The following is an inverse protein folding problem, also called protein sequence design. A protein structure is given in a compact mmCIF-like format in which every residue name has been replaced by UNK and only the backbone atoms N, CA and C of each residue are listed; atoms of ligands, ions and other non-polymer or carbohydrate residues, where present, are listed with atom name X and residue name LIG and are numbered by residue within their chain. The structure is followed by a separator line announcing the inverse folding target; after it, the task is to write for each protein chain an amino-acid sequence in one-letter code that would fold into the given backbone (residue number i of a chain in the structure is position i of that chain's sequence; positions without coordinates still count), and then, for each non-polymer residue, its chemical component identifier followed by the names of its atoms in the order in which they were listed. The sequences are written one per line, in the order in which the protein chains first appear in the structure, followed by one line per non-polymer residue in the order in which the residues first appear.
data_IF_805727795599
#
_entry.id   IF_805727795599
#
_cell.length_a   1.000
_cell.length_b   1.000
_cell.length_c   1.000
_cell.angle_alpha   90.00
_cell.angle_beta   90.00
_cell.angle_gamma   90.00
#
_symmetry.space_group_name_H-M   'P 1'
#
loop_
_entity.id
_entity.type
_entity.pdbx_description
1 polymer ?
#
# COMPACT_ATOMS: atom_id res chain seq x y z
N UNK A 1 8.48 2.91 18.21
CA UNK A 1 8.50 1.89 17.57
C UNK A 1 9.02 0.81 18.17
N UNK A 2 8.77 -0.17 17.95
CA UNK A 2 10.13 -1.74 18.12
C UNK A 2 10.12 -2.91 17.42
N UNK A 3 11.02 -2.93 16.33
CA UNK A 3 10.72 -3.82 15.46
C UNK A 3 10.88 -5.13 15.99
N UNK A 4 10.01 -5.99 15.67
CA UNK A 4 9.47 -7.16 15.83
C UNK A 4 10.08 -8.07 14.00
N UNK A 5 10.50 -9.50 14.40
CA UNK A 5 10.87 -10.09 13.94
C UNK A 5 10.71 -11.59 13.45
N UNK A 6 9.65 -12.52 12.94
CA UNK A 6 9.78 -13.59 12.37
C UNK A 6 11.05 -14.68 12.08
N UNK A 7 11.31 -15.16 12.66
CA UNK A 7 12.34 -16.07 12.23
C UNK A 7 12.52 -17.03 11.63
N UNK A 8 11.26 -17.96 11.29
CA UNK A 8 10.55 -18.52 10.73
C UNK A 8 10.09 -17.81 9.02
N UNK A 9 9.29 -16.83 8.88
CA UNK A 9 8.88 -16.26 7.98
C UNK A 9 9.80 -15.31 7.57
N UNK A 10 10.83 -14.65 8.17
CA UNK A 10 11.54 -13.45 8.07
C UNK A 10 10.62 -12.03 8.33
N UNK A 11 9.45 -12.03 8.39
CA UNK A 11 8.59 -11.13 8.29
C UNK A 11 8.88 -10.32 9.51
N UNK A 12 8.76 -8.79 9.13
CA UNK A 12 9.27 -7.39 10.53
C UNK A 12 8.17 -6.88 10.55
N UNK A 13 7.58 -6.11 11.67
CA UNK A 13 6.38 -5.51 12.12
C UNK A 13 6.86 -4.61 13.36
N UNK A 14 6.09 -3.81 13.24
CA UNK A 14 6.71 -2.71 14.36
C UNK A 14 5.18 -3.09 15.60
N UNK A 15 5.72 -2.56 16.80
CA UNK A 15 4.95 -2.53 18.13
C UNK A 15 4.98 -1.31 18.80
N UNK A 16 4.31 -0.94 18.88
CA UNK A 16 4.11 0.91 19.70
C UNK A 16 5.08 0.22 20.99
N UNK A 17 5.66 1.46 21.33
CA UNK A 17 6.02 1.32 22.78
C UNK A 17 5.39 0.33 24.23
N UNK A 18 3.85 0.79 24.17
CA UNK A 18 2.91 0.26 25.05
C UNK A 18 2.71 -1.19 24.38
N UNK A 19 2.70 -1.74 23.52
CA UNK A 19 1.93 -3.43 23.40
C UNK A 19 3.74 -3.51 23.97
N UNK A 20 5.00 -3.16 23.48
CA UNK A 20 5.91 -3.51 23.87
C UNK A 20 6.15 -3.79 25.23
N UNK A 21 6.11 -2.76 26.20
CA UNK A 21 6.27 -2.83 27.54
C UNK A 21 5.41 -3.30 28.27
N UNK A 22 3.95 -3.93 28.00
CA UNK A 22 2.95 -4.42 28.03
C UNK A 22 3.35 -6.44 28.36
N UNK A 23 3.91 -6.31 26.90
CA UNK A 23 4.66 -7.96 26.63
C UNK A 23 5.54 -8.49 27.22
N UNK A 24 6.98 -7.23 27.28
CA UNK A 24 7.56 -7.55 27.77
C UNK A 24 7.58 -7.68 29.74
N UNK A 25 6.72 -7.26 29.99
CA UNK A 25 6.31 -7.32 31.43
C UNK A 25 5.82 -8.63 31.88
N UNK A 26 4.78 -8.82 30.79
CA UNK A 26 4.49 -10.64 31.30
C UNK A 26 5.72 -11.61 30.79
N UNK A 27 6.51 -11.74 30.23
CA UNK A 27 7.59 -12.35 29.28
C UNK A 27 8.39 -12.32 30.64
N UNK A 28 8.58 -11.22 31.59
CA UNK A 28 9.63 -11.32 32.79
C UNK A 28 8.95 -12.01 33.98
N UNK A 29 7.82 -11.86 34.08
CA UNK A 29 6.90 -12.76 34.73
C UNK A 29 6.83 -14.35 34.68
N UNK A 30 6.57 -14.69 33.56
CA UNK A 30 6.96 -15.98 32.73
C UNK A 30 8.29 -16.76 32.79
N UNK A 31 9.20 -16.10 33.02
CA UNK A 31 10.15 -16.35 32.92
C UNK A 31 10.76 -16.09 34.89
N UNK A 32 10.55 -15.95 35.36
CA UNK A 32 10.30 -15.70 36.90
C UNK A 32 9.70 -16.73 37.62
N UNK A 33 8.40 -16.80 36.82
CA UNK A 33 7.86 -18.69 37.37
C UNK A 33 8.31 -19.78 36.91
N UNK A 34 8.81 -19.63 35.96
CA UNK A 34 9.95 -20.91 35.14
C UNK A 34 10.95 -21.27 36.00
N UNK A 35 11.85 -19.45 36.51
CA UNK A 35 12.72 -20.71 37.73
C UNK A 35 12.43 -21.11 39.37
N UNK A 36 11.09 -20.51 39.19
CA UNK A 36 10.89 -20.74 40.95
C UNK A 36 9.84 -22.23 40.70
N UNK A 37 8.66 -22.77 39.86
CA UNK A 37 8.13 -23.88 39.94
C UNK A 37 7.78 -24.40 38.81
N UNK A 38 8.74 -24.09 37.49
CA UNK A 38 9.01 -25.42 36.45
C UNK A 38 8.18 -24.85 35.54
N UNK A 39 7.89 -23.79 34.86
CA UNK A 39 7.05 -23.63 33.90
C UNK A 39 5.29 -23.70 33.82
N UNK A 40 4.92 -22.58 33.20
CA UNK A 40 3.53 -22.70 33.27
C UNK A 40 2.90 -22.60 31.54
N UNK A 41 2.48 -23.28 31.29
CA UNK A 41 1.99 -22.93 29.47
C UNK A 41 0.77 -22.07 29.76
N UNK A 42 1.08 -20.93 29.18
CA UNK A 42 -0.16 -19.77 28.94
C UNK A 42 -0.96 -20.63 28.08
N UNK A 43 -2.56 -20.18 28.37
CA UNK A 43 -3.35 -20.35 26.98
C UNK A 43 -3.29 -18.75 26.01
N UNK A 44 -3.07 -19.37 24.96
CA UNK A 44 -2.50 -18.11 23.42
C UNK A 44 -3.11 -16.65 23.84
N UNK A 45 -4.30 -16.11 24.48
CA UNK A 45 -4.67 -14.82 25.09
C UNK A 45 -3.53 -13.93 25.86
N UNK A 46 -2.97 -14.98 26.58
CA UNK A 46 -2.62 -14.80 27.91
C UNK A 46 -1.05 -14.76 28.11
N UNK A 47 -0.54 -15.44 26.54
CA UNK A 47 0.87 -15.64 25.91
C UNK A 47 1.56 -14.34 25.50
N UNK A 48 2.42 -13.73 26.17
CA UNK A 48 2.96 -12.38 25.63
C UNK A 48 3.84 -12.86 24.01
N UNK A 49 4.09 -14.16 23.37
CA UNK A 49 4.84 -14.25 22.58
C UNK A 49 3.85 -14.62 21.42
N UNK A 50 2.42 -14.57 21.70
CA UNK A 50 1.62 -15.20 20.62
C UNK A 50 1.27 -13.76 19.80
N UNK A 51 1.12 -14.15 18.41
CA UNK A 51 0.68 -13.20 17.50
C UNK A 51 -0.34 -13.28 17.08
N UNK A 52 -1.81 -12.66 16.87
CA UNK A 52 -2.61 -12.65 16.42
C UNK A 52 -2.56 -12.59 14.86
N UNK A 53 -3.65 -13.18 14.21
CA UNK A 53 -3.29 -13.06 12.31
C UNK A 53 -3.36 -11.65 12.30
N UNK A 54 -2.69 -10.96 12.65
CA UNK A 54 -2.89 -9.19 12.51
C UNK A 54 -2.70 -8.80 10.44
N UNK A 55 -3.30 -8.13 10.06
CA UNK A 55 -2.36 -7.80 8.74
C UNK A 55 -1.12 -6.72 8.74
N UNK A 56 0.25 -7.55 8.12
CA UNK A 56 1.08 -7.10 8.29
C UNK A 56 1.49 -6.10 7.41
N UNK A 57 1.93 -4.95 7.55
CA UNK A 57 2.45 -3.94 6.55
C UNK A 57 3.94 -4.43 5.54
N UNK A 58 3.40 -5.33 4.46
CA UNK A 58 4.79 -5.51 3.80
C UNK A 58 6.03 -4.29 3.40
N UNK A 59 4.75 -3.21 2.75
CA UNK A 59 5.75 -2.31 2.47
C UNK A 59 5.54 -0.81 1.88
N UNK A 60 5.51 -0.02 1.44
CA UNK A 60 4.94 1.52 0.84
C UNK A 60 5.60 1.47 -0.23
N UNK A 61 4.56 2.36 -1.72
CA UNK A 61 4.88 2.98 -2.79
C UNK A 61 4.55 4.33 -3.14
N UNK A 62 5.30 4.91 -3.03
CA UNK A 62 4.44 6.54 -2.89
C UNK A 62 4.53 6.60 -4.41
N UNK A 63 3.32 7.35 -5.01
CA UNK A 63 2.91 8.25 -6.09
C UNK A 63 3.70 9.05 -6.41
N UNK A 64 4.19 9.87 -7.19
CA UNK A 64 4.33 11.37 -7.58
C UNK A 64 3.21 11.49 -8.46
N UNK A 65 2.37 13.00 -8.16
CA UNK A 65 1.13 13.10 -8.87
C UNK A 65 1.56 14.36 -9.79
N UNK A 66 2.95 15.11 -9.55
CA UNK A 66 2.91 16.61 -10.17
C UNK A 66 2.70 16.39 -11.79
N UNK A 67 3.33 15.33 -12.41
CA UNK A 67 3.00 15.89 -14.09
C UNK A 67 1.46 15.88 -14.18
N UNK A 68 0.62 15.36 -13.78
CA UNK A 68 -0.87 15.44 -13.35
C UNK A 68 -1.25 16.98 -13.31
N UNK A 69 -0.33 17.59 -12.73
CA UNK A 69 -0.61 19.45 -12.78
C UNK A 69 -0.41 20.02 -14.13
N UNK A 70 0.60 19.47 -15.19
CA UNK A 70 0.95 20.07 -16.51
C UNK A 70 -0.32 18.97 -17.33
N UNK A 71 -1.24 18.46 -17.20
CA UNK A 71 -1.97 17.50 -17.65
C UNK A 71 -1.11 16.32 -18.50
N UNK A 72 -0.48 16.15 -18.50
CA UNK A 72 0.77 14.85 -18.31
C UNK A 72 0.29 13.47 -18.02
N UNK A 73 0.22 11.97 -18.61
CA UNK A 73 0.08 11.25 -18.34
C UNK A 73 1.58 10.70 -17.77
N UNK A 74 1.46 9.47 -17.03
CA UNK A 74 2.05 9.25 -16.02
C UNK A 74 2.07 7.38 -16.14
N UNK A 75 2.99 7.05 -16.52
CA UNK A 75 3.29 5.19 -16.38
C UNK A 75 4.30 5.00 -16.00
N UNK A 76 4.36 4.38 -14.42
CA UNK A 76 5.60 4.32 -14.01
C UNK A 76 5.67 3.00 -13.09
N UNK A 77 6.79 2.44 -13.05
CA UNK A 77 7.12 1.54 -11.88
C UNK A 77 7.79 1.59 -10.77
N UNK A 78 6.54 1.98 -9.76
CA UNK A 78 7.05 2.49 -8.14
C UNK A 78 7.69 1.23 -7.06
N UNK A 79 8.56 1.39 -6.92
CA UNK A 79 9.59 0.59 -5.55
C UNK A 79 8.35 0.41 -4.18
N UNK A 80 8.35 -0.99 -4.01
CA UNK A 80 7.10 -1.00 -2.94
C UNK A 80 8.92 -1.64 -1.90
N UNK A 81 8.25 -0.25 -0.83
CA UNK A 81 9.49 -0.46 0.11
C UNK A 81 9.36 -0.93 1.67
N UNK A 82 9.92 -1.69 2.25
CA UNK A 82 9.79 -1.99 3.68
C UNK A 82 9.49 -0.79 4.68
N UNK A 83 9.31 -0.88 5.65
CA UNK A 83 9.89 -0.27 6.76
C UNK A 83 11.53 -0.27 7.33
N UNK A 84 11.76 -0.95 6.60
CA UNK A 84 13.37 -1.05 7.33
C UNK A 84 14.02 -0.31 6.04
N UNK A 85 13.51 0.24 4.47
CA UNK A 85 13.96 0.69 3.29
C UNK A 85 14.68 -0.31 2.37
N UNK A 86 14.00 -1.39 2.73
CA UNK A 86 14.41 -2.86 1.63
C UNK A 86 13.68 -2.72 0.73
N UNK A 87 13.88 -3.03 -1.17
CA UNK A 87 12.48 -3.39 -1.72
C UNK A 87 12.32 -4.36 -1.77
N UNK A 88 10.98 -4.59 -1.72
CA UNK A 88 10.53 -5.57 -1.49
C UNK A 88 9.56 -5.91 -2.49
N UNK A 89 8.99 -5.11 -3.64
CA UNK A 89 8.34 -5.24 -4.85
C UNK A 89 8.18 -4.12 -5.67
N UNK A 90 7.65 -4.34 -6.70
CA UNK A 90 7.26 -3.22 -7.68
C UNK A 90 6.05 -3.26 -7.68
N UNK A 91 5.24 -2.18 -8.26
CA UNK A 91 3.73 -1.49 -8.50
C UNK A 91 3.74 -0.62 -9.49
N UNK A 92 3.00 -1.51 -10.99
CA UNK A 92 3.04 -0.72 -12.06
C UNK A 92 1.60 0.21 -12.08
N UNK A 93 1.67 1.53 -12.31
CA UNK A 93 1.15 2.27 -12.27
C UNK A 93 0.46 2.83 -13.30
N UNK A 94 -0.49 3.83 -13.82
CA UNK A 94 -1.06 4.63 -14.94
C UNK A 94 -1.71 5.38 -14.36
N UNK A 95 -1.84 7.13 -14.79
CA UNK A 95 -2.29 7.99 -14.13
C UNK A 95 -2.74 8.97 -15.81
N UNK A 96 -3.30 9.03 -16.18
CA UNK A 96 -4.08 9.27 -17.14
C UNK A 96 -5.38 10.98 -16.62
N UNK A 97 -4.85 12.10 -17.47
CA UNK A 97 -6.24 13.13 -17.53
C UNK A 97 -6.73 12.69 -18.35
N UNK A 98 -8.32 12.88 -17.63
CA UNK A 98 -9.53 12.83 -18.19
C UNK A 98 -10.82 13.80 -18.42
N UNK A 99 -11.21 13.37 -18.94
CA UNK A 99 -12.77 14.11 -18.66
C UNK A 99 -14.06 13.58 -17.43
N UNK A 100 -14.59 14.31 -17.00
CA UNK A 100 -15.59 13.55 -16.41
C UNK A 100 -16.26 11.94 -16.44
N UNK A 101 -16.44 11.69 -17.34
CA UNK A 101 -16.87 10.68 -18.21
C UNK A 101 -15.83 9.67 -17.79
N UNK A 102 -14.62 9.70 -18.05
CA UNK A 102 -13.44 8.95 -17.30
C UNK A 102 -12.86 8.54 -19.16
N UNK A 103 -13.19 9.51 -20.50
CA UNK A 103 -12.97 9.51 -21.11
C UNK A 103 -10.93 10.17 -21.40
N UNK A 104 -10.06 9.88 -22.12
CA UNK A 104 -8.78 10.69 -21.65
C UNK A 104 -8.75 11.80 -22.91
N UNK A 105 -8.26 13.15 -22.33
CA UNK A 105 -8.04 14.00 -23.47
C UNK A 105 -7.61 13.66 -24.40
N UNK A 106 -8.17 14.20 -25.52
CA UNK A 106 -7.13 14.36 -26.66
C UNK A 106 -7.39 15.06 -27.78
N UNK A 107 -6.73 15.78 -28.54
CA UNK A 107 -6.90 17.18 -29.82
C UNK A 107 -8.52 16.98 -30.39
N UNK A 108 -8.75 15.71 -30.59
CA UNK A 108 -9.59 15.14 -31.37
C UNK A 108 -10.91 16.14 -30.97
N UNK A 109 -10.57 16.10 -29.87
CA UNK A 109 -12.13 16.91 -29.19
C UNK A 109 -11.80 18.39 -29.20
N UNK A 110 -10.59 19.39 -29.57
CA UNK A 110 -10.54 20.80 -28.78
C UNK A 110 -10.36 21.18 -27.64
N UNK A 111 -9.83 20.23 -26.82
CA UNK A 111 -9.29 20.38 -25.76
C UNK A 111 -8.03 20.54 -25.36
N UNK A 112 -7.88 21.60 -24.93
CA UNK A 112 -6.00 21.64 -24.58
C UNK A 112 -5.06 20.38 -23.58
N UNK A 113 -4.81 19.71 -24.34
CA UNK A 113 -4.29 18.42 -23.68
C UNK A 113 -3.40 19.18 -22.88
N UNK A 114 -2.46 20.11 -22.85
CA UNK A 114 -1.31 20.13 -22.15
C UNK A 114 -1.70 21.64 -21.42
N UNK A 115 -1.40 22.15 -19.92
CA UNK A 115 -1.04 23.34 -19.46
C UNK A 115 -0.05 23.97 -18.93
N UNK A 116 0.63 24.90 -19.27
CA UNK A 116 2.17 25.64 -18.95
C UNK A 116 2.12 25.61 -17.98
N UNK A 117 1.11 26.32 -16.97
CA UNK A 117 1.37 26.71 -15.63
C UNK A 117 0.05 26.05 -14.92
N UNK A 118 0.34 25.28 -13.93
CA UNK A 118 -0.32 24.73 -12.60
C UNK A 118 -1.48 25.29 -12.26
N UNK A 119 -0.53 26.13 -12.02
CA UNK A 119 -2.23 27.35 -11.52
C UNK A 119 -3.40 27.72 -12.54
N UNK A 120 -3.13 27.77 -13.63
CA UNK A 120 -4.10 27.77 -14.50
C UNK A 120 -5.19 26.82 -14.38
N UNK A 121 -5.09 25.72 -13.55
CA UNK A 121 -6.20 24.72 -13.35
C UNK A 121 -6.50 25.19 -11.95
N UNK A 122 -6.63 25.92 -11.20
CA UNK A 122 -7.12 26.29 -10.14
C UNK A 122 -8.64 26.67 -10.03
N UNK A 123 -9.35 25.81 -8.91
CA UNK A 123 -10.52 26.42 -9.41
C UNK A 123 -11.57 25.83 -10.35
N UNK A 124 -10.55 24.84 -11.04
CA UNK A 124 -11.49 24.27 -12.14
C UNK A 124 -12.07 22.85 -11.63
N UNK A 125 -12.94 22.14 -12.86
CA UNK A 125 -12.83 20.70 -11.95
C UNK A 125 -12.00 20.28 -12.74
N UNK A 126 -10.75 18.85 -12.04
CA UNK A 126 -9.81 18.16 -12.56
C UNK A 126 -10.27 16.70 -12.33
N UNK A 127 -10.15 16.15 -13.71
CA UNK A 127 -10.24 14.19 -12.94
C UNK A 127 -9.25 13.60 -13.70
N UNK A 128 -8.83 12.53 -13.58
CA UNK A 128 -8.11 12.00 -13.87
C UNK A 128 -8.22 9.96 -13.63
N UNK A 129 -7.88 9.67 -14.86
CA UNK A 129 -8.02 7.82 -14.35
C UNK A 129 -6.67 7.19 -14.15
N UNK A 130 -7.09 6.79 -12.77
CA UNK A 130 -5.99 5.43 -12.18
C UNK A 130 -5.82 4.17 -12.33
N UNK A 131 -4.96 3.42 -12.81
CA UNK A 131 -5.26 2.27 -13.17
C UNK A 131 -3.89 1.20 -12.18
N UNK A 132 -4.36 0.41 -11.50
CA UNK A 132 -3.52 -0.04 -11.58
C UNK A 132 -3.17 -1.10 -11.64
N UNK A 133 -1.87 -1.65 -12.69
CA UNK A 133 -1.89 -2.74 -13.40
C UNK A 133 -1.37 -4.30 -12.64
N UNK A 134 -0.23 -3.96 -12.14
CA UNK A 134 0.42 -4.79 -11.52
C UNK A 134 1.16 -5.02 -10.45
N UNK A 135 1.48 -5.71 -9.52
CA UNK A 135 1.79 -6.03 -8.18
C UNK A 135 3.32 -6.93 -8.25
N UNK A 136 4.35 -7.00 -8.23
CA UNK A 136 5.12 -7.95 -8.03
C UNK A 136 5.53 -7.71 -6.63
N UNK A 137 5.66 -8.92 -5.58
CA UNK A 137 6.57 -9.13 -4.38
C UNK A 137 7.89 -10.34 -5.07
N UNK A 138 8.86 -9.81 -4.53
CA UNK A 138 10.00 -10.31 -4.18
C UNK A 138 10.15 -11.72 -3.53
N UNK A 139 9.51 -11.35 -1.97
CA UNK A 139 9.35 -12.58 -1.40
C UNK A 139 8.02 -13.48 -1.14
N UNK A 140 8.40 -14.84 -1.71
CA UNK A 140 7.31 -15.88 -1.43
C UNK A 140 6.41 -15.79 -0.52
N UNK A 141 7.02 -15.49 0.78
CA UNK A 141 5.94 -15.50 1.91
C UNK A 141 5.05 -14.42 2.19
N UNK A 142 5.31 -13.30 1.35
CA UNK A 142 4.48 -12.44 1.21
C UNK A 142 3.28 -12.72 0.00
N UNK A 143 2.50 -13.55 -0.52
CA UNK A 143 2.08 -13.91 -1.72
C UNK A 143 0.60 -14.44 -1.12
N UNK A 144 0.40 -15.03 -0.14
CA UNK A 144 -0.72 -15.18 0.24
C UNK A 144 -1.69 -13.95 1.15
N UNK A 145 -2.84 -13.73 1.04
CA UNK A 145 -3.61 -13.12 1.67
C UNK A 145 -3.30 -11.53 1.87
N UNK A 146 -2.76 -11.07 0.41
CA UNK A 146 -2.10 -9.71 0.04
C UNK A 146 -3.40 -8.95 -0.36
N UNK A 147 -3.06 -7.61 0.44
CA UNK A 147 -4.19 -6.62 -0.21
C UNK A 147 -3.40 -5.27 -0.03
N UNK A 148 -3.54 -4.81 -1.14
CA UNK A 148 -3.26 -2.97 -1.68
C UNK A 148 -4.51 -2.08 -0.97
N UNK A 149 -4.07 -1.37 -0.33
CA UNK A 149 -4.51 -0.28 0.06
C UNK A 149 -3.91 0.87 -0.61
N UNK A 150 -4.91 1.76 -0.64
CA UNK A 150 -4.20 3.31 -1.11
C UNK A 150 -5.40 4.18 -0.91
N UNK A 151 -4.75 5.73 -1.01
CA UNK A 151 -5.98 6.36 -0.16
C UNK A 151 -5.98 7.77 -1.11
N UNK A 152 -6.66 8.68 -2.15
CA UNK A 152 -6.48 9.89 -2.59
C UNK A 152 -6.55 11.08 -1.76
N UNK A 153 -5.87 11.97 -2.39
CA UNK A 153 -5.78 13.40 -1.44
C UNK A 153 -7.37 13.84 -1.14
N UNK A 154 -7.98 14.06 -0.05
CA UNK A 154 -9.65 14.46 0.41
C UNK A 154 -10.41 13.00 0.52
N UNK A 155 -9.91 11.82 0.38
CA UNK A 155 -10.31 10.97 0.44
C UNK A 155 -10.83 10.11 1.97
N UNK A 156 -12.26 9.68 2.27
CA UNK A 156 -12.24 9.87 4.17
C UNK A 156 -11.94 8.36 4.37
N UNK A 157 -11.75 7.83 3.45
CA UNK A 157 -11.63 6.02 3.20
C UNK A 157 -10.57 5.34 2.04
N UNK A 158 -9.94 4.90 2.75
CA UNK A 158 -8.94 4.09 2.13
C UNK A 158 -9.74 2.88 0.97
N UNK A 159 -9.35 2.66 -0.32
CA UNK A 159 -9.62 1.35 -1.05
C UNK A 159 -9.00 0.36 -1.24
N UNK A 160 -9.28 -0.49 -0.69
CA UNK A 160 -9.11 -1.72 -0.34
C UNK A 160 -8.96 -3.14 -1.44
N UNK A 161 -8.30 -3.54 -1.94
CA UNK A 161 -7.76 -4.20 -2.78
C UNK A 161 -7.21 -5.77 -2.62
N UNK A 162 -8.31 -6.64 -2.51
CA UNK A 162 -7.65 -8.08 -1.84
C UNK A 162 -7.24 -8.80 -3.07
N UNK A 163 -5.78 -9.02 -3.26
CA UNK A 163 -5.23 -10.30 -3.89
C UNK A 163 -5.86 -11.65 -4.57
N UNK A 164 -6.46 -12.15 -3.67
CA UNK A 164 -7.24 -13.52 -3.01
C UNK A 164 -7.91 -13.96 -4.16
N UNK A 165 -8.53 -13.21 -4.97
CA UNK A 165 -9.38 -13.66 -6.34
C UNK A 165 -8.63 -13.35 -7.87
N UNK A 166 -7.60 -12.64 -7.64
CA UNK A 166 -6.57 -12.63 -9.20
C UNK A 166 -5.82 -13.51 -9.54
N UNK A 167 -6.12 -13.91 -11.06
CA UNK A 167 -5.07 -14.47 -11.69
C UNK A 167 -3.71 -14.45 -11.69
N UNK A 168 -3.12 -15.50 -11.38
CA UNK A 168 -1.39 -15.35 -12.05
C UNK A 168 -1.10 -14.64 -13.51
N UNK A 169 -0.46 -13.92 -14.01
CA UNK A 169 -0.83 -13.70 -15.46
C UNK A 169 -0.01 -14.82 -16.15
N UNK A 170 -0.91 -15.09 -17.07
CA UNK A 170 -1.12 -16.29 -17.86
C UNK A 170 0.17 -17.08 -18.68
N UNK A 171 1.11 -16.18 -19.07
CA UNK A 171 2.59 -16.00 -19.58
C UNK A 171 3.70 -15.86 -19.13
N UNK A 172 3.99 -15.53 -18.15
CA UNK A 172 5.55 -15.45 -17.38
C UNK A 172 6.14 -15.97 -16.06
N UNK A 173 6.91 -16.67 -16.55
CA UNK A 173 6.98 -17.91 -15.27
C UNK A 173 7.51 -17.29 -13.96
N UNK A 174 7.16 -16.41 -13.23
CA UNK A 174 7.57 -16.07 -12.16
C UNK A 174 5.67 -15.85 -11.19
N UNK A 175 5.86 -16.90 -10.09
CA UNK A 175 4.64 -16.82 -9.29
C UNK A 175 4.57 -15.78 -8.41
N UNK A 176 4.79 -14.21 -8.76
CA UNK A 176 5.59 -13.52 -7.47
C UNK A 176 4.82 -12.34 -8.48
N UNK A 177 3.87 -12.37 -9.42
CA UNK A 177 3.11 -11.26 -9.92
C UNK A 177 1.70 -11.33 -9.59
N UNK A 178 1.05 -10.48 -9.36
CA UNK A 178 -0.34 -10.16 -9.37
C UNK A 178 -0.44 -9.08 -10.38
N UNK A 179 -1.88 -9.72 -11.20
CA UNK A 179 -2.90 -8.42 -11.76
C UNK A 179 -3.70 -8.03 -11.27
N UNK A 180 -4.06 -6.86 -11.22
CA UNK A 180 -4.63 -5.92 -10.15
C UNK A 180 -5.65 -5.55 -10.65
N UNK A 181 -5.73 -4.87 -12.39
CA UNK A 181 -7.03 -4.96 -13.30
C UNK A 181 -8.10 -3.87 -12.70
N UNK A 182 -7.27 -3.03 -11.79
CA UNK A 182 -8.07 -1.80 -10.44
C UNK A 182 -8.10 -0.50 -11.93
N UNK A 183 -9.44 0.19 -12.19
CA UNK A 183 -9.44 1.45 -12.28
C UNK A 183 -10.27 2.20 -11.94
N UNK A 184 -9.68 3.43 -11.47
CA UNK A 184 -10.52 4.25 -10.62
C UNK A 184 -10.79 5.54 -11.65
N UNK A 185 -11.84 6.64 -11.10
CA UNK A 185 -11.60 7.65 -12.07
C UNK A 185 -11.68 8.90 -10.69
N UNK A 186 -10.82 9.63 -10.66
CA UNK A 186 -10.46 10.28 -8.92
C UNK A 186 -11.18 11.81 -10.34
N UNK A 187 -11.93 12.75 -9.10
CA UNK A 187 -12.23 13.91 -9.47
C UNK A 187 -12.62 14.85 -8.63
N UNK A 188 -11.62 15.83 -8.87
CA UNK A 188 -11.73 17.60 -8.29
C UNK A 188 -12.55 18.39 -8.82
N UNK A 189 -13.86 18.25 -7.88
CA UNK A 189 -14.84 19.17 -8.48
C UNK A 189 -14.60 20.61 -8.55
N UNK A 190 -13.42 21.26 -8.33
CA UNK A 190 -12.48 22.18 -7.60
C UNK A 190 -11.59 22.06 -7.37
N UNK A 191 -10.41 22.05 -7.79
CA UNK A 191 -8.99 21.98 -7.55
C UNK A 191 -8.19 23.36 -6.93
N UNK A 192 -7.61 23.22 -5.76
CA UNK A 192 -7.20 23.84 -4.40
C UNK A 192 -5.84 24.10 -4.20
N UNK A 193 -5.43 25.10 -4.35
CA UNK A 193 -3.75 24.85 -4.02
C UNK A 193 -3.85 24.50 -2.08
N UNK A 194 -2.93 23.43 -1.76
CA UNK A 194 -2.43 22.51 -0.92
C UNK A 194 -1.65 23.96 -0.34
N UNK A 195 -2.37 24.17 0.99
CA UNK A 195 -1.58 25.18 2.18
C UNK A 195 -0.61 24.44 2.89
#
# INVERSE_FOLDING_TARGET
MIEMKDLVTGDTWLWERGIFMDRRYLMQEMYQSYVQAGGIIRPSKSDPFFETDETLLVGTAPAFLQALAYRMDIETSLQVTSISGDVVGILNLRLQPCNRSGRLLCDKFGEDIFVEQPMDLLNKPYHFKMELKTLTLFNPAHQRGVKVNYRVFKDVKETCLCLDDLTPPANEASCDTFMLLHTRIVSFPRTQQMQ
#
